data_IF_667942949297
#
_entry.id   IF_667942949297
#
_cell.length_a   1.000
_cell.length_b   1.000
_cell.length_c   1.000
_cell.angle_alpha   90.00
_cell.angle_beta   90.00
_cell.angle_gamma   90.00
#
_symmetry.space_group_name_H-M   'P 1'
#
loop_
_entity.id
_entity.type
_entity.pdbx_description
1 polymer ?
#
# COMPACT_ATOMS: atom_id res chain seq x y z
N UNK A 1 9.66 -11.82 -33.73
CA UNK A 1 9.61 -11.52 -32.86
C UNK A 1 8.02 -11.33 -31.79
N UNK A 2 8.26 -12.14 -30.80
CA UNK A 2 6.23 -12.26 -30.80
C UNK A 2 5.80 -10.61 -30.34
N UNK A 3 5.34 -10.06 -30.28
CA UNK A 3 5.00 -8.88 -29.60
C UNK A 3 3.58 -9.03 -29.30
N UNK A 4 3.01 -7.81 -28.21
CA UNK A 4 1.75 -7.60 -27.83
C UNK A 4 1.61 -6.48 -27.85
N UNK A 5 0.53 -5.96 -27.35
CA UNK A 5 0.43 -4.81 -26.91
C UNK A 5 0.17 -3.99 -25.90
N UNK A 6 0.94 -2.84 -25.11
CA UNK A 6 0.86 -2.21 -23.58
C UNK A 6 0.82 -1.15 -24.08
N UNK A 7 -0.03 -0.58 -22.68
CA UNK A 7 -0.07 0.59 -22.36
C UNK A 7 0.42 1.26 -20.96
N UNK A 8 0.26 2.56 -20.94
CA UNK A 8 0.40 2.68 -19.57
C UNK A 8 0.18 4.32 -19.71
N UNK A 9 -0.60 4.64 -18.48
CA UNK A 9 -0.80 6.09 -17.74
C UNK A 9 -0.82 6.46 -16.41
N UNK A 10 -0.38 7.51 -15.96
CA UNK A 10 -0.57 8.32 -14.58
C UNK A 10 -1.29 9.34 -14.61
N UNK A 11 -1.25 9.17 -13.24
CA UNK A 11 -2.95 10.55 -12.96
C UNK A 11 -2.33 10.80 -11.32
N UNK A 12 -2.07 12.09 -11.32
CA UNK A 12 -1.51 12.73 -9.93
C UNK A 12 -3.00 12.51 -9.46
N UNK A 13 -2.82 12.15 -7.93
CA UNK A 13 -3.73 12.23 -6.71
C UNK A 13 -3.62 13.26 -5.55
N UNK A 14 -2.68 13.53 -5.39
CA UNK A 14 -1.76 14.74 -3.98
C UNK A 14 -2.96 15.28 -4.11
N UNK A 15 -3.27 15.32 -2.93
CA UNK A 15 -4.63 16.45 -2.42
C UNK A 15 -3.67 17.84 -2.17
N UNK A 16 -4.60 18.60 -2.69
CA UNK A 16 -4.16 20.27 -2.23
C UNK A 16 -4.83 20.78 -1.03
N UNK A 17 -5.63 19.89 -0.25
CA UNK A 17 -6.31 20.25 1.13
C UNK A 17 -5.96 19.22 2.02
N UNK A 18 -6.02 19.68 3.65
CA UNK A 18 -5.84 19.31 4.75
C UNK A 18 -6.47 17.45 4.67
N UNK A 19 -5.94 16.63 4.90
CA UNK A 19 -6.82 15.22 4.37
C UNK A 19 -5.86 14.41 5.59
N UNK A 20 -6.88 12.81 6.14
CA UNK A 20 -6.38 12.52 7.07
C UNK A 20 -5.60 11.42 6.30
N UNK A 21 -4.53 11.00 6.87
CA UNK A 21 -3.50 9.98 6.45
C UNK A 21 -3.54 8.84 7.31
N UNK A 22 -3.69 7.58 6.17
CA UNK A 22 -3.59 6.13 6.82
C UNK A 22 -2.53 5.22 7.79
N UNK A 23 -3.13 4.43 8.20
CA UNK A 23 -1.87 3.85 8.59
C UNK A 23 -1.46 3.91 9.53
N UNK A 24 -1.41 4.43 10.18
CA UNK A 24 -1.29 5.13 11.74
C UNK A 24 -2.40 5.22 12.75
N UNK A 25 -2.98 4.62 13.98
CA UNK A 25 -3.89 4.80 14.70
C UNK A 25 -4.00 6.01 15.78
N UNK A 26 -2.27 6.26 15.80
CA UNK A 26 -2.06 7.48 16.64
C UNK A 26 -2.15 8.88 15.77
N UNK A 27 -2.77 8.48 14.77
CA UNK A 27 -2.68 10.07 13.83
C UNK A 27 -4.15 10.82 13.82
N UNK A 28 -4.13 11.47 14.55
CA UNK A 28 -5.73 12.21 14.77
C UNK A 28 -5.86 13.40 14.37
N UNK A 29 -4.57 14.12 13.66
CA UNK A 29 -4.67 15.35 13.18
C UNK A 29 -4.42 15.20 11.46
N UNK A 30 -5.38 15.74 10.53
CA UNK A 30 -4.79 15.81 9.18
C UNK A 30 -3.42 16.35 9.10
N UNK A 31 -3.08 15.86 7.17
CA UNK A 31 -1.40 16.64 6.78
C UNK A 31 -1.91 18.05 7.27
N UNK A 32 -0.51 18.44 7.06
CA UNK A 32 -0.01 19.50 6.96
C UNK A 32 0.16 20.28 5.82
N UNK A 33 0.92 19.41 5.46
CA UNK A 33 1.55 19.70 3.89
C UNK A 33 1.75 18.39 3.11
N UNK A 34 2.48 18.30 2.23
CA UNK A 34 2.53 17.51 1.16
C UNK A 34 4.62 17.92 0.84
N UNK A 35 4.91 16.35 0.86
CA UNK A 35 6.70 16.40 0.78
C UNK A 35 6.79 16.10 -0.63
N UNK A 36 5.98 15.01 -1.12
CA UNK A 36 5.90 14.70 -2.70
C UNK A 36 4.56 14.39 -2.89
N UNK A 37 4.65 14.06 -4.59
CA UNK A 37 3.23 13.94 -5.11
C UNK A 37 3.09 12.25 -5.02
N UNK A 38 1.92 12.24 -4.86
CA UNK A 38 1.45 10.49 -4.90
C UNK A 38 0.71 10.62 -5.92
N UNK A 39 0.70 9.29 -6.79
CA UNK A 39 0.14 8.97 -7.91
C UNK A 39 -0.62 7.84 -7.99
N UNK A 40 -1.49 7.43 -8.68
CA UNK A 40 -2.29 6.17 -9.68
C UNK A 40 -1.26 6.18 -10.77
N UNK A 41 -0.92 4.60 -11.20
CA UNK A 41 -0.46 4.29 -12.54
C UNK A 41 -0.92 3.06 -13.15
N UNK A 42 -1.39 3.15 -13.70
CA UNK A 42 -2.23 1.86 -14.88
C UNK A 42 -1.45 1.74 -16.02
N UNK A 43 -0.97 0.09 -15.66
CA UNK A 43 -0.09 -0.67 -16.72
C UNK A 43 -1.46 -1.50 -18.04
N UNK A 44 -1.85 -1.73 -19.21
CA UNK A 44 -2.49 -2.46 -19.57
C UNK A 44 -1.99 -3.45 -20.65
N UNK A 45 -2.41 -4.68 -20.44
CA UNK A 45 -1.23 -5.67 -21.09
C UNK A 45 -2.08 -6.76 -22.56
N UNK A 46 -1.94 -6.92 -23.18
CA UNK A 46 -2.59 -7.58 -24.32
C UNK A 46 -3.64 -6.88 -25.70
N UNK A 47 -3.63 -7.59 -26.59
CA UNK A 47 -4.23 -6.87 -27.64
C UNK A 47 -5.78 -7.42 -27.79
N UNK A 48 -5.94 -9.03 -27.38
CA UNK A 48 -6.99 -9.64 -27.21
C UNK A 48 -7.43 -10.12 -25.62
N UNK A 49 -8.58 -9.39 -25.01
CA UNK A 49 -8.61 -9.70 -23.63
C UNK A 49 -7.58 -9.63 -22.72
N UNK A 50 -7.22 -8.29 -22.53
CA UNK A 50 -6.09 -7.21 -22.24
C UNK A 50 -5.84 -7.35 -20.48
N UNK A 51 -5.17 -7.93 -19.61
CA UNK A 51 -4.91 -7.60 -18.08
C UNK A 51 -4.71 -5.79 -18.14
N UNK A 52 -5.37 -5.64 -17.25
CA UNK A 52 -4.78 -4.11 -16.49
C UNK A 52 -4.71 -4.42 -15.17
N UNK A 53 -3.28 -3.33 -14.57
CA UNK A 53 -2.95 -3.67 -13.59
C UNK A 53 -2.86 -2.07 -13.43
N UNK A 54 -3.55 -1.68 -11.77
CA UNK A 54 -3.79 -0.19 -12.04
C UNK A 54 -3.00 -0.30 -10.07
N UNK A 55 -2.36 0.65 -10.13
CA UNK A 55 -1.77 0.80 -8.45
C UNK A 55 -1.08 2.16 -8.26
N UNK A 56 -1.69 2.42 -6.85
CA UNK A 56 -1.96 3.41 -6.31
C UNK A 56 -1.13 3.72 -5.14
N UNK A 57 -0.41 4.97 -4.82
CA UNK A 57 0.80 5.30 -3.62
C UNK A 57 -0.60 5.71 -1.98
N UNK A 58 -1.33 4.47 -1.70
CA UNK A 58 -2.05 4.82 -0.52
C UNK A 58 -1.83 3.48 0.33
N UNK A 59 -2.33 3.59 1.33
CA UNK A 59 -2.45 2.34 2.52
C UNK A 59 -2.93 0.98 1.91
N UNK A 60 -4.13 1.03 1.34
CA UNK A 60 -5.04 0.33 1.13
C UNK A 60 -5.63 0.67 -0.24
N UNK A 61 -6.39 -0.66 -0.95
CA UNK A 61 -7.84 -0.15 -1.69
C UNK A 61 -9.06 -0.62 -1.13
N UNK A 62 -9.66 0.36 -1.52
CA UNK A 62 -11.05 0.24 -0.41
C UNK A 62 -12.06 -0.42 -1.49
N UNK A 63 -12.70 -1.48 -0.45
CA UNK A 63 -13.73 -2.27 -1.58
C UNK A 63 -14.75 -1.53 -2.24
N UNK A 64 -15.40 0.10 -1.78
CA UNK A 64 -16.37 0.61 -2.50
C UNK A 64 -15.76 1.30 -3.52
N UNK A 65 -15.07 2.19 -3.02
CA UNK A 65 -13.53 2.31 -4.63
C UNK A 65 -13.59 1.31 -5.81
N UNK A 66 -12.86 0.19 -4.99
CA UNK A 66 -12.60 -0.71 -5.98
C UNK A 66 -13.93 -0.92 -6.89
N UNK A 67 -14.92 -1.35 -6.11
CA UNK A 67 -15.90 -1.88 -6.97
C UNK A 67 -16.49 -1.03 -8.18
N UNK A 68 -16.23 0.30 -7.63
CA UNK A 68 -16.87 1.36 -8.85
C UNK A 68 -16.07 1.46 -9.97
N UNK A 69 -14.61 1.61 -9.53
CA UNK A 69 -13.27 1.91 -10.54
C UNK A 69 -13.17 0.45 -11.68
N UNK A 70 -13.95 -0.34 -11.05
CA UNK A 70 -13.85 -2.23 -12.00
C UNK A 70 -14.91 -1.81 -12.80
N UNK A 71 -16.37 -1.25 -12.34
CA UNK A 71 -17.49 -1.34 -12.97
C UNK A 71 -17.60 -0.55 -14.15
N UNK A 72 -16.93 1.17 -14.05
CA UNK A 72 -16.79 1.87 -14.93
C UNK A 72 -15.41 2.00 -15.86
N UNK A 73 -14.33 1.08 -15.57
CA UNK A 73 -13.65 0.91 -16.82
C UNK A 73 -14.14 -0.40 -17.46
N UNK A 74 -14.49 -1.58 -16.86
CA UNK A 74 -15.15 -2.57 -17.88
C UNK A 74 -16.29 -1.69 -18.63
N UNK A 75 -17.33 -1.06 -18.43
CA UNK A 75 -18.38 -0.28 -19.40
C UNK A 75 -17.42 0.23 -20.19
N UNK A 76 -16.23 1.24 -20.22
CA UNK A 76 -15.47 1.84 -21.27
C UNK A 76 -14.88 1.09 -22.09
N UNK A 77 -14.14 0.10 -21.40
CA UNK A 77 -13.17 -0.67 -22.14
C UNK A 77 -13.37 -1.58 -23.00
N UNK A 78 -14.63 -2.53 -22.03
CA UNK A 78 -15.09 -4.03 -22.35
C UNK A 78 -14.01 -5.09 -21.85
N UNK A 79 -12.83 -4.56 -21.04
CA UNK A 79 -12.12 -5.63 -20.05
C UNK A 79 -12.94 -6.04 -19.62
N UNK A 80 -12.63 -7.38 -19.09
CA UNK A 80 -13.31 -8.35 -18.06
C UNK A 80 -13.06 -7.77 -16.55
N UNK A 81 -13.63 -7.60 -15.90
CA UNK A 81 -13.69 -7.06 -14.53
C UNK A 81 -13.00 -8.07 -13.60
N UNK A 82 -12.80 -9.15 -14.60
CA UNK A 82 -12.07 -10.55 -13.43
C UNK A 82 -10.18 -10.47 -14.01
N UNK A 83 -10.14 -9.22 -14.92
CA UNK A 83 -8.86 -9.12 -15.43
C UNK A 83 -8.60 -7.66 -15.10
N UNK A 84 -9.17 -6.91 -13.88
CA UNK A 84 -8.77 -5.87 -13.44
C UNK A 84 -8.21 -6.06 -12.25
N UNK A 85 -7.17 -5.27 -11.82
CA UNK A 85 -6.15 -5.55 -10.63
C UNK A 85 -6.07 -4.28 -10.21
N UNK A 86 -6.40 -3.94 -9.06
CA UNK A 86 -5.68 -2.74 -8.19
C UNK A 86 -5.09 -3.21 -6.89
N UNK A 87 -4.17 -2.17 -7.08
CA UNK A 87 -3.18 -2.47 -5.80
C UNK A 87 -2.60 -1.44 -4.96
N UNK A 88 -2.50 -1.39 -3.45
CA UNK A 88 -1.79 -0.48 -3.14
C UNK A 88 -0.21 0.01 -2.83
N UNK A 89 0.06 0.74 -2.84
CA UNK A 89 1.79 0.82 -2.56
C UNK A 89 2.37 0.43 -0.90
N UNK A 90 0.78 1.14 0.05
CA UNK A 90 0.79 0.50 1.23
C UNK A 90 1.54 1.62 2.16
N UNK A 91 1.57 3.24 1.61
CA UNK A 91 2.33 3.89 2.24
C UNK A 91 1.61 4.26 3.69
N UNK A 92 2.33 4.44 4.55
CA UNK A 92 1.58 4.85 5.45
C UNK A 92 1.26 6.51 5.79
N UNK A 93 1.84 7.24 4.85
CA UNK A 93 1.61 8.64 4.48
C UNK A 93 1.43 9.28 3.75
N UNK A 94 -0.13 8.54 3.16
CA UNK A 94 -1.11 8.50 1.98
C UNK A 94 -2.54 8.98 2.72
N UNK A 95 -3.56 9.60 2.19
CA UNK A 95 -4.71 9.96 2.43
C UNK A 95 -4.99 8.55 2.61
N UNK A 96 -6.31 8.25 3.81
CA UNK A 96 -7.34 7.17 3.79
C UNK A 96 -8.17 6.90 2.53
N UNK A 97 -8.28 6.18 1.65
CA UNK A 97 -8.92 6.20 0.96
C UNK A 97 -10.69 6.30 0.41
N UNK A 98 -11.00 5.91 1.97
CA UNK A 98 -12.11 5.76 2.04
C UNK A 98 -12.79 5.75 3.56
N UNK A 99 -13.86 6.83 4.04
CA UNK A 99 -14.26 6.73 5.46
C UNK A 99 -15.77 6.59 5.38
N UNK A 100 -16.33 4.95 5.82
CA UNK A 100 -18.08 4.88 5.63
C UNK A 100 -18.51 5.92 6.82
N UNK A 101 -17.79 6.30 7.51
CA UNK A 101 -18.54 7.36 8.60
C UNK A 101 -18.83 8.93 8.20
N UNK A 102 -18.01 8.83 7.29
CA UNK A 102 -17.80 10.55 6.61
C UNK A 102 -17.53 11.50 7.41
N UNK A 103 -16.97 11.47 8.61
CA UNK A 103 -16.30 12.15 9.48
C UNK A 103 -15.11 12.56 9.22
N UNK A 104 -14.41 11.72 8.87
CA UNK A 104 -12.66 12.35 8.50
C UNK A 104 -12.66 13.51 7.70
N UNK A 105 -11.75 14.15 7.99
CA UNK A 105 -11.23 15.60 7.73
C UNK A 105 -10.84 15.19 5.95
N UNK A 106 -11.47 15.94 5.10
CA UNK A 106 -10.91 15.36 3.78
C UNK A 106 -11.19 14.31 2.93
N UNK A 107 -11.43 13.29 3.87
CA UNK A 107 -11.44 11.98 2.95
C UNK A 107 -12.42 11.62 2.06
N UNK A 108 -13.49 11.83 2.26
CA UNK A 108 -14.62 11.79 1.07
C UNK A 108 -14.43 12.50 -0.05
N UNK A 109 -13.86 14.24 0.26
CA UNK A 109 -13.30 14.66 -1.77
C UNK A 109 -12.35 13.88 -1.98
N UNK A 110 -11.37 13.36 -0.87
CA UNK A 110 -9.83 12.60 -1.38
C UNK A 110 -10.59 10.90 -2.33
N UNK A 111 -11.62 10.70 -1.66
CA UNK A 111 -12.14 9.12 -1.91
C UNK A 111 -12.90 9.57 -3.02
N UNK A 112 -13.68 10.68 -4.30
CA UNK A 112 -14.27 11.04 -5.03
C UNK A 112 -12.98 10.96 -6.11
N UNK A 113 -11.80 12.01 -5.84
CA UNK A 113 -10.89 12.51 -6.57
C UNK A 113 -9.66 11.21 -7.11
N UNK A 114 -9.54 10.39 -6.28
CA UNK A 114 -8.81 8.87 -6.25
C UNK A 114 -9.94 7.97 -7.44
N UNK A 115 -10.93 7.72 -7.23
CA UNK A 115 -11.82 7.03 -7.90
C UNK A 115 -12.03 7.85 -9.75
N UNK A 116 -12.25 8.98 -9.55
CA UNK A 116 -11.97 9.31 -10.70
C UNK A 116 -10.50 9.40 -11.64
N UNK A 117 -9.49 9.55 -10.61
CA UNK A 117 -8.05 9.29 -11.17
C UNK A 117 -7.67 8.18 -11.12
N UNK A 118 -7.93 7.15 -10.42
CA UNK A 118 -7.89 5.62 -11.25
C UNK A 118 -9.13 4.82 -12.62
N UNK A 119 -10.06 5.95 -12.53
CA UNK A 119 -10.95 5.05 -13.63
C UNK A 119 -10.17 5.88 -14.72
N UNK A 120 -9.74 7.37 -15.06
CA UNK A 120 -9.30 7.84 -15.90
C UNK A 120 -7.92 7.52 -16.25
N UNK A 121 -6.55 6.75 -15.21
CA UNK A 121 -5.87 5.76 -15.44
C UNK A 121 -5.62 4.78 -16.87
N UNK A 122 -7.07 3.78 -15.79
CA UNK A 122 -7.10 2.37 -16.32
C UNK A 122 -7.67 2.88 -17.77
N UNK A 123 -8.20 3.86 -17.89
CA UNK A 123 -9.06 3.95 -19.49
C UNK A 123 -7.73 4.35 -20.87
N UNK A 124 -6.91 5.60 -19.85
CA UNK A 124 -6.19 6.12 -20.52
C UNK A 124 -5.02 5.03 -21.19
N UNK A 125 -4.45 4.04 -19.69
CA UNK A 125 -3.89 3.15 -20.41
C UNK A 125 -4.16 2.01 -21.24
N UNK A 126 -5.40 1.77 -21.47
CA UNK A 126 -6.06 0.74 -22.44
C UNK A 126 -6.08 1.55 -23.71
N UNK A 127 -6.22 3.09 -23.70
CA UNK A 127 -6.57 3.68 -25.23
C UNK A 127 -4.77 4.08 -25.63
N UNK A 128 -3.97 4.04 -24.71
CA UNK A 128 -2.38 4.23 -25.33
C UNK A 128 -1.46 3.13 -25.66
N UNK A 129 -2.40 2.10 -25.81
CA UNK A 129 -1.75 0.53 -26.35
C UNK A 129 -1.02 0.59 -27.51
N UNK A 130 0.13 0.37 -27.56
CA UNK A 130 1.17 -0.04 -29.04
C UNK A 130 1.21 -1.13 -28.51
N UNK A 131 2.39 -1.47 -29.76
CA UNK A 131 3.12 -2.83 -29.92
C UNK A 131 4.32 -2.68 -29.02
N UNK A 132 4.08 -3.80 -28.47
CA UNK A 132 5.92 -3.91 -27.15
C UNK A 132 6.15 -5.37 -27.40
N UNK A 133 6.97 -5.34 -26.98
CA UNK A 133 7.62 -7.17 -26.35
C UNK A 133 7.80 -6.77 -24.50
N UNK A 134 7.51 -7.88 -23.80
CA UNK A 134 7.57 -7.78 -22.53
C UNK A 134 8.43 -9.02 -21.94
N UNK A 135 9.22 -8.63 -21.03
CA UNK A 135 10.02 -9.28 -20.56
C UNK A 135 10.07 -9.17 -18.79
N UNK A 136 10.27 -10.25 -18.25
CA UNK A 136 9.75 -9.97 -16.98
C UNK A 136 11.60 -11.15 -16.50
N UNK A 137 11.74 -10.78 -14.75
CA UNK A 137 12.68 -11.45 -14.06
C UNK A 137 12.59 -10.67 -12.64
N UNK A 138 13.83 -11.56 -11.78
CA UNK A 138 13.96 -11.26 -10.20
C UNK A 138 15.58 -10.47 -10.47
N UNK A 139 16.05 -9.80 -9.30
CA UNK A 139 16.89 -9.50 -8.61
C UNK A 139 16.73 -9.76 -7.43
N UNK A 140 18.14 -9.15 -6.36
CA UNK A 140 18.10 -9.23 -5.32
C UNK A 140 18.50 -8.01 -4.36
N UNK A 141 17.53 -7.15 -3.78
CA UNK A 141 17.92 -6.40 -2.75
C UNK A 141 17.55 -6.36 -1.02
N UNK A 142 18.25 -5.83 -0.26
CA UNK A 142 17.72 -6.02 0.86
C UNK A 142 17.32 -4.39 1.98
N UNK A 143 16.45 -4.53 1.35
CA UNK A 143 15.90 -3.08 1.86
C UNK A 143 14.93 -3.57 3.20
N UNK A 144 14.42 -4.42 3.77
CA UNK A 144 13.81 -4.71 4.90
C UNK A 144 14.74 -5.35 5.94
N UNK A 145 14.14 -5.48 7.18
CA UNK A 145 13.94 -6.73 7.86
C UNK A 145 13.22 -7.00 8.72
N UNK A 146 12.42 -8.74 9.27
CA UNK A 146 11.67 -8.82 9.90
C UNK A 146 11.40 -8.32 11.01
N UNK A 147 10.55 -7.78 11.34
CA UNK A 147 9.90 -6.76 12.76
C UNK A 147 9.92 -7.47 14.42
N UNK A 148 9.84 -8.92 13.86
CA UNK A 148 8.89 -9.52 14.90
C UNK A 148 10.63 -10.41 15.26
N UNK A 149 11.57 -10.43 14.29
CA UNK A 149 12.49 -11.49 14.44
C UNK A 149 13.51 -11.13 13.95
N UNK A 150 14.32 -9.28 14.44
CA UNK A 150 15.19 -8.77 13.82
C UNK A 150 16.70 -9.00 13.22
N UNK A 151 17.09 -10.49 13.89
CA UNK A 151 18.38 -10.90 14.14
C UNK A 151 18.45 -12.39 13.44
N UNK A 152 17.19 -12.48 12.71
CA UNK A 152 17.03 -13.81 11.81
C UNK A 152 16.73 -12.95 10.12
N UNK A 153 18.34 -12.90 9.72
CA UNK A 153 18.46 -12.62 8.51
C UNK A 153 17.53 -13.44 7.00
N UNK A 154 17.45 -14.53 7.17
CA UNK A 154 16.77 -15.35 7.05
C UNK A 154 15.24 -15.67 6.13
N UNK A 155 14.45 -14.54 7.19
CA UNK A 155 12.99 -14.27 7.19
C UNK A 155 12.62 -13.13 6.71
N UNK A 156 13.44 -12.57 5.73
CA UNK A 156 12.94 -11.92 4.48
C UNK A 156 13.14 -12.37 2.76
N UNK A 157 12.32 -11.82 2.41
CA UNK A 157 12.41 -12.00 1.08
C UNK A 157 12.73 -10.77 0.05
N UNK A 158 13.71 -10.98 -0.15
CA UNK A 158 15.02 -9.89 -0.81
C UNK A 158 14.97 -9.95 -2.37
N UNK A 159 13.55 -10.96 -2.75
CA UNK A 159 13.50 -10.78 -4.43
C UNK A 159 12.83 -9.15 -4.52
N UNK A 160 13.41 -8.67 -5.87
CA UNK A 160 12.95 -8.00 -6.36
C UNK A 160 12.22 -8.11 -8.00
N UNK A 161 10.98 -9.00 -7.93
CA UNK A 161 10.59 -8.96 -9.55
C UNK A 161 10.52 -7.45 -10.08
N UNK A 162 10.54 -8.21 -11.64
CA UNK A 162 10.89 -6.81 -12.34
C UNK A 162 9.71 -7.81 -13.84
N UNK A 163 8.81 -6.64 -14.51
CA UNK A 163 8.61 -6.77 -15.55
C UNK A 163 8.35 -5.47 -16.19
N UNK A 164 9.48 -5.79 -17.59
CA UNK A 164 9.56 -4.54 -18.72
C UNK A 164 8.82 -4.50 -19.78
N UNK A 165 8.35 -3.42 -20.30
CA UNK A 165 7.43 -3.57 -21.36
C UNK A 165 8.49 -2.15 -22.50
N UNK A 166 8.89 -3.32 -23.35
CA UNK A 166 9.75 -2.54 -24.46
C UNK A 166 9.07 -2.13 -25.63
N UNK A 167 9.28 -0.73 -26.22
CA UNK A 167 8.84 -0.33 -27.49
C UNK A 167 8.96 -1.06 -28.48
N UNK A 168 8.27 -1.77 -29.47
CA UNK A 168 8.67 -2.90 -30.58
C UNK A 168 8.96 -2.03 -31.87
N UNK A 169 9.03 -0.70 -31.84
CA UNK A 169 9.90 0.51 -32.95
C UNK A 169 10.86 1.11 -32.34
N UNK A 170 11.44 1.50 -31.41
CA UNK A 170 11.93 2.13 -30.89
C UNK A 170 13.31 0.99 -30.16
N UNK A 171 12.78 -0.10 -29.57
CA UNK A 171 13.41 -0.74 -28.74
C UNK A 171 14.08 -0.42 -27.22
N UNK A 172 12.93 0.49 -27.06
CA UNK A 172 13.40 0.94 -25.59
C UNK A 172 12.57 0.98 -24.79
N UNK A 173 12.75 0.53 -23.22
CA UNK A 173 11.62 0.47 -22.11
C UNK A 173 10.74 1.90 -22.00
N UNK A 174 9.92 1.58 -21.88
CA UNK A 174 8.54 2.45 -21.59
C UNK A 174 8.16 2.16 -20.41
N UNK A 175 7.65 1.14 -19.96
CA UNK A 175 7.13 0.77 -18.56
C UNK A 175 8.01 -0.08 -17.58
N UNK A 176 7.67 0.29 -16.22
CA UNK A 176 8.58 -0.96 -15.40
C UNK A 176 7.54 -1.42 -14.65
N UNK A 177 6.68 -2.31 -14.39
CA UNK A 177 6.50 -2.60 -12.67
C UNK A 177 7.04 -3.48 -12.24
N UNK A 178 7.63 -3.12 -11.06
CA UNK A 178 8.61 -3.70 -9.93
C UNK A 178 8.29 -3.90 -8.20
N UNK A 179 8.28 -4.68 -7.58
CA UNK A 179 7.86 -5.51 -6.57
C UNK A 179 8.96 -5.06 -4.97
N UNK A 180 8.83 -5.31 -4.31
CA UNK A 180 9.72 -5.36 -2.82
C UNK A 180 8.30 -5.68 -1.59
N UNK A 181 9.06 -6.55 -0.93
CA UNK A 181 8.32 -7.40 0.34
C UNK A 181 8.65 -6.38 1.43
N UNK A 182 8.77 -4.70 1.66
CA UNK A 182 9.34 -3.94 2.61
C UNK A 182 7.81 -3.23 2.62
N UNK A 183 7.27 -2.94 4.30
CA UNK A 183 6.54 -2.02 4.25
C UNK A 183 7.15 -0.63 4.30
N UNK A 184 6.44 0.12 3.25
CA UNK A 184 6.71 1.67 3.22
C UNK A 184 6.37 2.26 4.53
N UNK A 185 6.76 2.38 5.46
CA UNK A 185 6.83 2.98 6.78
C UNK A 185 8.46 3.59 7.02
N UNK A 186 9.12 4.57 6.29
CA UNK A 186 10.68 5.22 6.38
C UNK A 186 10.09 6.29 7.46
N UNK A 187 8.55 6.78 7.44
CA UNK A 187 8.34 7.71 7.61
C UNK A 187 7.03 7.30 9.10
N UNK A 188 7.46 7.96 10.18
CA UNK A 188 6.58 7.81 11.47
C UNK A 188 4.93 8.27 11.11
N UNK A 189 4.55 7.64 12.86
CA UNK A 189 3.13 7.80 12.75
C UNK A 189 3.41 10.02 12.88
N UNK A 190 4.22 10.27 13.27
CA UNK A 190 4.24 12.20 13.75
C UNK A 190 4.58 12.63 12.45
N UNK A 191 5.17 12.23 11.47
CA UNK A 191 4.49 12.64 9.85
C UNK A 191 4.12 12.93 9.47
N UNK A 192 3.53 14.78 9.39
CA UNK A 192 2.07 14.98 9.40
C UNK A 192 1.76 15.40 7.80
N UNK A 193 3.17 14.97 6.97
CA UNK A 193 3.13 15.23 5.32
C UNK A 193 2.71 14.11 4.67
N UNK A 194 1.96 14.78 3.85
CA UNK A 194 1.73 13.38 2.60
C UNK A 194 2.94 13.35 2.07
N UNK A 195 3.11 11.67 1.36
CA UNK A 195 4.60 10.93 0.75
C UNK A 195 3.72 9.86 -0.21
N UNK A 196 4.65 9.46 -0.92
CA UNK A 196 4.55 8.26 -1.40
C UNK A 196 5.64 7.54 -0.24
N UNK A 197 6.10 7.58 0.25
CA UNK A 197 7.71 6.84 1.02
C UNK A 197 8.39 6.66 -0.22
N UNK A 198 9.70 5.74 0.38
CA UNK A 198 10.33 4.78 -0.40
C UNK A 198 9.69 4.19 -1.63
N UNK A 199 8.65 3.74 -2.17
CA UNK A 199 8.31 3.33 -3.26
C UNK A 199 8.18 4.75 -4.51
N UNK A 200 7.88 5.75 -3.81
CA UNK A 200 7.86 6.86 -4.35
C UNK A 200 9.08 7.31 -5.02
N UNK A 201 9.94 7.19 -4.08
CA UNK A 201 11.14 7.88 -4.15
C UNK A 201 11.78 6.50 -5.30
N UNK A 202 11.61 5.59 -5.00
CA UNK A 202 12.00 4.45 -6.15
C UNK A 202 11.70 4.86 -7.57
N UNK A 203 10.15 5.27 -7.66
CA UNK A 203 9.95 5.82 -9.05
C UNK A 203 10.20 7.02 -9.22
N UNK A 204 10.91 8.12 -8.45
CA UNK A 204 11.69 8.86 -8.81
C UNK A 204 12.74 9.05 -9.36
N UNK A 205 13.62 8.08 -8.82
CA UNK A 205 14.85 7.38 -9.24
C UNK A 205 14.94 7.03 -10.80
N UNK A 206 14.20 6.25 -10.88
CA UNK A 206 14.06 5.43 -11.95
C UNK A 206 13.46 6.06 -12.98
N UNK A 207 12.40 7.40 -13.04
CA UNK A 207 12.42 8.34 -13.88
C UNK A 207 13.57 9.37 -14.12
N UNK A 208 14.00 9.68 -13.54
CA UNK A 208 15.84 10.50 -13.81
C UNK A 208 16.56 9.82 -14.23
N UNK A 209 17.11 8.20 -13.73
CA UNK A 209 17.97 7.71 -14.85
C UNK A 209 17.37 7.28 -16.18
N UNK A 210 16.53 6.84 -16.39
CA UNK A 210 15.42 6.76 -17.52
C UNK A 210 14.13 7.21 -17.93
N UNK A 211 14.44 8.59 -18.75
CA UNK A 211 13.64 9.63 -19.00
C UNK A 211 12.76 8.99 -20.21
N UNK A 212 11.39 8.83 -19.96
CA UNK A 212 10.43 8.17 -20.70
C UNK A 212 10.03 6.85 -20.00
N UNK A 213 10.68 6.22 -19.32
CA UNK A 213 9.83 5.10 -18.27
C UNK A 213 9.40 5.68 -17.12
N UNK A 214 7.53 4.72 -17.80
CA UNK A 214 6.92 5.28 -16.24
C UNK A 214 7.20 3.84 -15.38
N UNK A 215 7.44 3.99 -14.12
CA UNK A 215 7.79 3.20 -13.31
C UNK A 215 6.00 2.81 -12.28
N UNK A 216 5.68 1.50 -11.56
CA UNK A 216 4.36 1.29 -11.16
C UNK A 216 5.59 0.34 -10.02
N UNK A 217 4.58 0.68 -9.35
CA UNK A 217 5.17 0.27 -7.79
C UNK A 217 4.34 -1.06 -7.19
N UNK A 218 4.52 -2.44 -6.55
CA UNK A 218 3.56 -2.63 -5.99
C UNK A 218 4.39 -3.64 -4.90
N UNK A 219 3.72 -4.02 -3.83
CA UNK A 219 4.03 -4.98 -2.42
C UNK A 219 4.27 -6.24 -2.89
N UNK A 220 5.03 -6.99 -2.57
CA UNK A 220 4.90 -8.35 -2.21
C UNK A 220 4.69 -8.86 -0.87
N UNK A 221 5.74 -9.64 -0.42
CA UNK A 221 5.58 -10.41 0.99
C UNK A 221 5.93 -9.34 2.05
N UNK A 222 5.15 -8.33 2.69
CA UNK A 222 5.41 -7.48 3.54
C UNK A 222 5.13 -7.27 4.99
N UNK A 223 3.84 -8.04 5.12
CA UNK A 223 3.30 -7.91 6.39
C UNK A 223 4.01 -7.90 7.65
N UNK A 224 4.96 -8.34 7.52
CA UNK A 224 6.47 -8.42 9.22
C UNK A 224 7.80 -7.89 8.83
N UNK A 225 7.99 -7.55 7.33
CA UNK A 225 9.40 -6.65 6.91
C UNK A 225 8.59 -4.94 6.98
N UNK A 226 10.13 -4.55 7.58
CA UNK A 226 9.88 -3.25 7.79
C UNK A 226 11.04 -2.57 7.37
N UNK A 227 11.49 -1.47 6.91
CA UNK A 227 12.75 -0.54 6.22
C UNK A 227 13.66 -0.91 7.29
N UNK A 228 15.04 -1.02 6.54
CA UNK A 228 16.46 -1.28 7.54
C UNK A 228 16.50 -0.07 8.40
N UNK A 229 16.08 0.94 8.37
CA UNK A 229 15.95 2.60 8.53
C UNK A 229 15.12 2.36 9.95
N UNK A 230 14.10 1.45 10.12
CA UNK A 230 13.20 1.62 10.73
C UNK A 230 14.10 1.36 12.58
N UNK A 231 13.22 1.68 13.38
CA UNK A 231 14.12 1.84 15.15
C UNK A 231 13.65 0.23 15.28
N UNK A 232 14.76 -0.63 15.47
CA UNK A 232 14.92 -2.01 15.99
C UNK A 232 13.66 -2.04 17.94
N UNK A 233 12.81 -3.49 17.75
CA UNK A 233 12.08 -3.48 18.82
C UNK A 233 12.71 -3.59 20.25
N UNK A 234 13.83 -3.72 19.96
CA UNK A 234 14.90 -4.07 21.21
C UNK A 234 15.53 -2.71 21.22
N UNK A 235 15.35 -1.80 20.87
CA UNK A 235 15.63 -0.20 21.24
C UNK A 235 13.57 0.26 21.37
N UNK A 236 13.35 0.19 22.49
CA UNK A 236 11.69 0.28 22.72
C UNK A 236 11.81 1.83 22.68
N UNK A 237 12.06 2.08 22.05
CA UNK A 237 10.62 3.69 21.75
C UNK A 237 9.64 3.39 22.24
N UNK A 238 8.74 3.45 23.14
CA UNK A 238 7.54 3.41 23.40
C UNK A 238 6.38 3.77 22.31
N UNK A 239 7.05 4.90 21.76
CA UNK A 239 6.48 5.64 20.44
C UNK A 239 6.34 4.97 19.22
N UNK A 240 6.99 3.76 18.93
CA UNK A 240 7.09 3.25 17.93
C UNK A 240 7.33 4.36 16.41
N UNK A 241 8.32 4.20 15.68
CA UNK A 241 8.48 4.57 14.36
C UNK A 241 8.71 6.12 14.38
N UNK A 242 8.70 6.60 15.32
CA UNK A 242 8.77 8.20 15.59
C UNK A 242 10.66 8.18 15.61
N UNK A 243 11.40 8.80 14.53
CA UNK A 243 12.75 8.97 14.31
C UNK A 243 13.20 9.02 12.86
N UNK A 244 11.87 8.60 11.89
CA UNK A 244 12.47 8.34 10.41
C UNK A 244 12.53 10.22 9.97
N UNK A 245 13.25 10.02 8.89
CA UNK A 245 13.78 10.97 8.05
C UNK A 245 13.49 10.84 6.67
N UNK A 246 12.86 11.94 5.96
CA UNK A 246 12.85 11.84 4.07
C UNK A 246 14.29 11.55 3.64
N UNK A 247 15.69 11.53 4.55
CA UNK A 247 16.69 11.44 4.13
C UNK A 247 17.02 9.28 3.90
N UNK A 248 16.07 8.95 5.14
CA UNK A 248 15.88 7.33 5.16
C UNK A 248 14.65 7.14 4.05
N UNK A 249 14.14 7.47 3.50
CA UNK A 249 13.32 7.35 2.25
C UNK A 249 13.96 7.76 0.90
N UNK A 250 14.87 8.31 0.85
CA UNK A 250 15.19 8.67 0.03
C UNK A 250 16.71 7.44 -0.05
N UNK A 251 17.33 6.96 0.73
CA UNK A 251 18.20 6.13 0.72
C UNK A 251 17.59 4.84 1.07
N UNK A 252 16.53 4.91 1.11
CA UNK A 252 15.91 3.05 0.75
C UNK A 252 15.50 3.21 -0.33
N UNK A 253 14.84 4.26 -0.83
CA UNK A 253 14.33 4.33 -2.54
C UNK A 253 15.44 4.17 -3.59
N UNK A 254 16.61 4.91 -2.95
CA UNK A 254 17.26 4.83 -4.05
C UNK A 254 18.00 4.00 -4.16
N UNK A 255 18.25 2.86 -2.99
CA UNK A 255 18.58 1.54 -3.04
C UNK A 255 17.69 0.30 -4.06
N UNK A 256 16.17 0.48 -3.76
CA UNK A 256 15.68 0.04 -4.48
C UNK A 256 15.33 0.48 -5.78
N UNK A 257 15.66 1.44 -6.45
CA UNK A 257 15.88 1.91 -7.78
C UNK A 257 17.00 1.49 -8.33
N UNK A 258 18.20 1.16 -7.96
CA UNK A 258 19.21 0.78 -8.48
C UNK A 258 19.24 -0.64 -8.96
N UNK A 259 18.34 -1.54 -7.82
CA UNK A 259 18.63 -3.14 -7.93
C UNK A 259 17.61 -2.96 -9.36
N UNK A 260 16.49 -2.49 -9.22
CA UNK A 260 15.60 -2.91 -10.47
C UNK A 260 16.14 -2.10 -11.60
N UNK A 261 16.82 -1.30 -11.62
CA UNK A 261 17.62 -0.36 -13.36
C UNK A 261 18.73 -1.43 -13.31
N UNK A 262 19.96 -1.95 -12.66
CA UNK A 262 20.48 -2.95 -13.08
C UNK A 262 19.36 -4.31 -13.34
N UNK A 263 18.34 -4.61 -12.76
CA UNK A 263 17.77 -6.21 -13.55
C UNK A 263 17.19 -5.38 -15.02
N UNK A 264 16.40 -4.17 -14.76
CA UNK A 264 16.03 -3.72 -16.37
C UNK A 264 17.21 -3.70 -17.64
N UNK A 265 18.36 -3.55 -17.08
CA UNK A 265 19.48 -3.62 -18.19
C UNK A 265 20.10 -5.23 -18.70
N UNK A 266 19.91 -5.89 -17.73
CA UNK A 266 19.87 -7.29 -17.85
C UNK A 266 18.91 -7.79 -18.46
N UNK A 267 17.63 -7.61 -18.59
CA UNK A 267 16.54 -8.33 -19.34
C UNK A 267 16.48 -7.57 -20.49
N UNK A 268 16.52 -6.39 -20.48
CA UNK A 268 16.67 -5.91 -22.01
C UNK A 268 17.64 -6.47 -23.12
N UNK A 269 18.70 -7.16 -22.41
CA UNK A 269 19.63 -7.68 -23.35
C UNK A 269 19.61 -9.23 -23.38
N UNK A 270 19.21 -9.86 -22.61
CA UNK A 270 19.41 -11.34 -22.23
C UNK A 270 17.50 -12.04 -21.79
N UNK A 271 16.85 -11.61 -21.78
CA UNK A 271 15.50 -12.19 -21.44
C UNK A 271 14.95 -12.59 -22.80
N UNK A 272 14.01 -13.71 -23.27
CA UNK A 272 13.34 -13.80 -23.36
C UNK A 272 11.72 -13.05 -23.70
N UNK A 273 11.50 -13.21 -24.64
CA UNK A 273 9.96 -12.03 -24.84
C UNK A 273 8.96 -13.05 -23.89
N UNK A 274 8.66 -12.32 -23.60
CA UNK A 274 7.26 -13.38 -23.04
C UNK A 274 6.07 -13.44 -24.53
N UNK A 275 5.35 -14.94 -24.20
CA UNK A 275 4.29 -14.71 -25.57
C UNK A 275 2.96 -14.11 -24.70
N UNK A 276 2.23 -13.44 -25.65
CA UNK A 276 0.99 -13.24 -25.29
C UNK A 276 0.08 -13.86 -24.98
N UNK A 277 0.32 -15.21 -25.67
CA UNK A 277 -0.83 -16.45 -25.35
C UNK A 277 -0.80 -16.62 -23.94
N UNK A 278 0.41 -16.32 -23.18
CA UNK A 278 0.70 -17.03 -21.65
C UNK A 278 0.22 -15.52 -20.50
N UNK A 279 -0.23 -14.82 -21.52
CA UNK A 279 -0.76 -13.48 -20.49
C UNK A 279 -2.11 -13.98 -19.80
N UNK A 280 -2.11 -14.14 -18.72
CA UNK A 280 -3.42 -14.74 -18.18
C UNK A 280 -4.02 -13.76 -17.07
N UNK A 281 -5.18 -13.77 -16.03
CA UNK A 281 -5.21 -13.26 -15.27
C UNK A 281 -6.30 -14.60 -15.02
N UNK A 282 -6.12 -14.90 -13.51
CA UNK A 282 -7.00 -15.87 -12.97
C UNK A 282 -7.54 -15.38 -11.27
N UNK A 283 -8.90 -14.95 -11.06
CA UNK A 283 -9.32 -14.82 -10.24
C UNK A 283 -9.86 -16.19 -9.25
N UNK A 284 -10.25 -15.80 -7.73
CA UNK A 284 -10.91 -17.22 -7.47
C UNK A 284 -11.28 -16.55 -6.26
N UNK A 285 -12.66 -16.64 -5.56
CA UNK A 285 -13.05 -15.85 -4.13
C UNK A 285 -12.44 -17.30 -2.90
N UNK A 286 -11.71 -16.99 -2.12
CA UNK A 286 -11.17 -17.85 -1.06
C UNK A 286 -12.30 -17.48 0.05
N UNK A 287 -12.87 -18.48 0.53
CA UNK A 287 -13.85 -18.25 1.82
C UNK A 287 -12.62 -18.40 2.88
N UNK A 288 -12.33 -17.69 3.66
CA UNK A 288 -11.32 -17.82 5.18
C UNK A 288 -12.42 -17.93 6.02
N UNK A 289 -12.44 -19.18 6.94
CA UNK A 289 -13.00 -18.96 8.29
C UNK A 289 -12.36 -17.90 8.98
N UNK A 290 -13.33 -17.60 10.14
CA UNK A 290 -12.50 -16.28 11.19
C UNK A 290 -11.90 -16.99 11.38
N UNK A 291 -10.74 -16.41 11.80
CA UNK A 291 -9.23 -16.68 12.84
C UNK A 291 -10.06 -15.88 14.10
N UNK A 292 -11.19 -16.85 14.77
CA UNK A 292 -11.63 -16.38 16.13
C UNK A 292 -10.61 -16.69 17.64
N UNK A 293 -9.33 -17.12 16.73
CA UNK A 293 -8.45 -17.75 17.97
C UNK A 293 -8.53 -18.95 18.60
N UNK A 294 -8.97 -20.26 18.28
CA UNK A 294 -9.68 -20.94 18.53
C UNK A 294 -11.51 -21.06 20.04
N UNK A 295 -11.84 -19.65 19.84
CA UNK A 295 -12.53 -19.17 20.49
C UNK A 295 -13.62 -19.48 19.84
N UNK A 296 -14.79 -20.08 20.78
CA UNK A 296 -16.41 -20.30 20.81
C UNK A 296 -17.06 -18.82 20.95
N UNK A 297 -18.48 -19.13 20.41
CA UNK A 297 -19.08 -17.49 20.40
C UNK A 297 -19.02 -17.05 22.22
N UNK A 298 -19.80 -17.66 22.88
CA UNK A 298 -19.52 -17.24 24.17
C UNK A 298 -18.03 -16.64 24.72
N UNK A 299 -16.80 -17.61 24.61
CA UNK A 299 -16.02 -17.57 24.68
C UNK A 299 -15.16 -15.59 24.08
N UNK A 300 -15.35 -15.93 22.74
CA UNK A 300 -15.57 -14.19 22.32
C UNK A 300 -16.15 -13.60 22.97
N UNK A 301 -17.16 -13.40 23.45
CA UNK A 301 -18.44 -12.17 24.46
C UNK A 301 -17.55 -12.10 25.46
N UNK A 302 -17.32 -13.00 26.62
CA UNK A 302 -16.47 -12.21 27.65
C UNK A 302 -15.19 -12.26 27.34
N UNK A 303 -14.24 -12.08 26.69
CA UNK A 303 -13.24 -11.50 25.74
C UNK A 303 -14.10 -10.40 25.49
N UNK A 304 -14.99 -9.91 24.43
CA UNK A 304 -15.02 -8.57 24.29
C UNK A 304 -15.28 -7.77 25.44
N UNK A 305 -16.10 -8.30 26.76
CA UNK A 305 -16.79 -7.76 28.03
C UNK A 305 -15.50 -7.27 28.67
N UNK A 306 -14.52 -8.15 28.66
CA UNK A 306 -13.27 -7.85 29.73
C UNK A 306 -12.52 -6.64 28.64
N UNK A 307 -12.01 -6.76 27.66
CA UNK A 307 -11.93 -5.84 27.03
C UNK A 307 -12.58 -4.42 26.94
N UNK A 308 -13.75 -4.40 26.98
CA UNK A 308 -15.01 -3.13 27.56
C UNK A 308 -14.23 -2.70 28.93
N UNK A 309 -14.33 -3.49 29.46
CA UNK A 309 -14.03 -3.08 31.12
C UNK A 309 -12.86 -2.36 31.13
N UNK A 310 -11.51 -3.32 30.33
CA UNK A 310 -10.74 -2.66 30.41
C UNK A 310 -10.27 -1.17 29.90
N UNK A 311 -11.04 -1.53 29.20
CA UNK A 311 -11.20 0.23 27.89
C UNK A 311 -11.86 1.33 28.85
N UNK A 312 -12.33 0.85 29.88
CA UNK A 312 -13.36 1.73 30.45
C UNK A 312 -12.46 2.51 32.08
N UNK A 313 -12.19 0.82 32.54
CA UNK A 313 -10.60 1.35 33.77
C UNK A 313 -9.68 2.61 32.87
N UNK A 314 -9.20 2.26 31.93
CA UNK A 314 -7.98 3.07 31.13
C UNK A 314 -8.65 4.52 30.87
N UNK A 315 -10.04 4.56 30.34
CA UNK A 315 -10.31 6.02 29.52
C UNK A 315 -11.25 6.60 30.56
N UNK A 316 -11.76 6.00 31.56
CA UNK A 316 -13.04 6.66 32.49
C UNK A 316 -14.02 6.27 32.38
N UNK A 317 -14.92 6.43 33.22
CA UNK A 317 -16.38 5.26 33.15
C UNK A 317 -17.12 6.10 32.50
N UNK A 318 -16.89 7.27 31.76
CA UNK A 318 -17.91 7.84 30.64
C UNK A 318 -17.84 7.28 29.52
N UNK A 319 -16.76 6.10 28.86
CA UNK A 319 -16.70 5.80 27.96
C UNK A 319 -17.79 5.10 27.17
N UNK A 320 -18.46 6.14 26.39
CA UNK A 320 -19.14 5.02 25.46
C UNK A 320 -19.25 3.97 24.39
N UNK A 321 -19.66 3.16 24.26
CA UNK A 321 -19.56 2.05 23.16
C UNK A 321 -19.98 2.59 22.07
N UNK A 322 -20.72 3.52 21.70
CA UNK A 322 -21.11 4.07 20.64
C UNK A 322 -20.21 5.46 19.16
N UNK A 323 -19.23 5.54 20.19
CA UNK A 323 -18.25 5.98 19.93
C UNK A 323 -17.50 5.75 18.63
N UNK A 324 -17.17 6.59 17.00
CA UNK A 324 -16.57 6.43 16.17
C UNK A 324 -15.13 5.56 16.22
N UNK A 325 -14.49 4.59 15.44
CA UNK A 325 -13.58 3.96 15.28
C UNK A 325 -12.41 5.09 15.65
N UNK A 326 -12.28 6.07 14.81
CA UNK A 326 -11.24 7.08 14.84
C UNK A 326 -10.89 7.36 15.99
N UNK A 327 -12.15 8.23 16.88
CA UNK A 327 -12.21 8.73 18.58
C UNK A 327 -11.94 7.34 19.57
N UNK A 328 -11.66 6.27 19.39
CA UNK A 328 -11.49 5.16 19.88
C UNK A 328 -9.42 4.88 20.06
N UNK A 329 -9.83 4.74 18.70
CA UNK A 329 -8.23 5.06 18.29
C UNK A 329 -7.53 5.95 18.89
N UNK A 330 -7.56 7.60 18.97
CA UNK A 330 -7.27 8.62 19.25
C UNK A 330 -7.62 8.84 20.49
N UNK A 331 -8.55 8.39 21.68
CA UNK A 331 -8.47 8.10 22.87
C UNK A 331 -7.21 7.21 23.37
N UNK A 332 -7.38 5.96 22.69
CA UNK A 332 -6.05 5.09 23.44
C UNK A 332 -4.95 5.63 22.99
N UNK A 333 -4.57 6.29 22.01
CA UNK A 333 -3.13 6.85 21.46
C UNK A 333 -3.12 7.77 22.45
N UNK A 334 -3.97 8.67 22.46
CA UNK A 334 -3.99 10.14 23.93
C UNK A 334 -2.89 9.30 24.86
N UNK A 335 -3.90 8.43 25.59
CA UNK A 335 -3.65 7.39 27.02
C UNK A 335 -2.25 6.80 26.87
N UNK A 336 -1.88 6.46 25.89
CA UNK A 336 -0.57 5.83 25.52
C UNK A 336 0.45 6.95 25.41
N UNK A 337 0.49 7.94 25.03
CA UNK A 337 1.41 9.17 24.66
C UNK A 337 1.52 9.70 25.58
N UNK A 338 0.03 9.76 26.68
CA UNK A 338 0.68 10.62 28.13
C UNK A 338 0.77 10.40 28.93
N UNK A 339 0.67 8.87 29.60
CA UNK A 339 1.04 7.87 30.51
C UNK A 339 2.46 7.43 30.29
N UNK A 340 3.21 7.32 31.07
CA UNK A 340 4.63 6.59 31.36
C UNK A 340 3.69 5.17 31.96
N UNK A 341 3.24 4.72 30.75
CA UNK A 341 3.35 3.28 30.53
C UNK A 341 3.91 2.12 30.68
N UNK A 342 3.78 1.12 31.17
CA UNK A 342 4.43 -0.33 31.14
C UNK A 342 4.25 -1.11 30.03
N UNK A 343 4.68 -1.59 29.40
CA UNK A 343 4.90 -2.21 28.05
C UNK A 343 3.53 -3.83 28.04
N UNK A 344 3.70 -3.76 29.39
CA UNK A 344 2.30 -5.08 29.44
C UNK A 344 0.76 -4.19 29.36
N UNK A 345 0.74 -3.09 29.75
CA UNK A 345 -0.57 -2.06 29.97
C UNK A 345 -0.73 -1.67 28.95
N UNK A 346 0.24 -1.20 27.64
CA UNK A 346 0.23 -0.67 26.45
C UNK A 346 -0.51 -2.34 25.60
N UNK A 347 0.27 -3.17 26.06
CA UNK A 347 -0.27 -4.33 25.01
C UNK A 347 -1.76 -4.53 25.32
N UNK A 348 -2.41 -4.85 26.56
CA UNK A 348 -3.47 -4.87 27.10
C UNK A 348 -4.61 -3.50 26.18
N UNK A 349 -4.42 -2.47 26.16
CA UNK A 349 -5.29 -1.52 25.26
C UNK A 349 -4.62 -2.15 23.89
N UNK A 350 -3.97 -2.15 23.43
CA UNK A 350 -3.93 -2.84 22.07
C UNK A 350 -4.27 -3.88 21.77
N UNK A 351 -4.75 -4.74 22.71
CA UNK A 351 -5.44 -5.90 22.42
C UNK A 351 -7.04 -5.57 22.67
N UNK A 352 -7.54 -4.85 23.34
CA UNK A 352 -8.28 -4.64 23.72
C UNK A 352 -9.35 -3.91 22.75
N UNK A 353 -8.73 -3.10 22.00
CA UNK A 353 -9.11 -2.14 20.99
C UNK A 353 -9.28 -3.17 19.76
N UNK A 354 -8.53 -3.87 19.68
CA UNK A 354 -8.42 -4.76 18.37
C UNK A 354 -10.30 -5.54 18.16
N UNK A 355 -9.99 -6.32 19.50
CA UNK A 355 -10.77 -7.49 20.26
C UNK A 355 -12.22 -6.37 19.97
N UNK A 356 -12.42 -5.45 20.67
CA UNK A 356 -13.90 -4.65 20.15
C UNK A 356 -13.86 -4.15 18.77
N UNK A 357 -13.03 -4.19 18.20
CA UNK A 357 -13.08 -3.59 16.29
C UNK A 357 -13.71 -4.81 15.56
N UNK A 358 -12.64 -6.22 15.71
CA UNK A 358 -13.25 -7.65 15.21
C UNK A 358 -14.40 -7.46 15.72
N UNK A 359 -15.18 -7.45 17.03
CA UNK A 359 -16.64 -8.18 17.06
C UNK A 359 -17.52 -6.81 16.82
N UNK A 360 -17.30 -5.63 16.66
CA UNK A 360 -17.97 -4.63 16.25
C UNK A 360 -18.68 -4.44 15.20
N UNK A 361 -17.82 -4.86 14.21
CA UNK A 361 -17.31 -5.22 12.01
C UNK A 361 -18.08 -6.45 11.76
N UNK A 362 -18.94 -7.41 13.03
CA UNK A 362 -19.92 -8.28 12.44
C UNK A 362 -21.21 -8.36 13.16
N UNK A 363 -21.69 -7.11 13.43
CA UNK A 363 -23.00 -6.62 13.78
C UNK A 363 -23.38 -5.63 12.40
#
# INVERSE_FOLDING_TARGET
MITTFVGVASVDITPSYPVMLGGFGQRITPSESVHDAIETVALCIGEVDPVLVITADLIAMAAPVTKEVVEQIHLATGIDSKRILLAASHTHSAPVPYDPSGSAIGVQQFSRQLTDALIQAGIEAFHSRRPARIVSGYGDTRIGFNRWKPNNVQEVDTRVPVLLAIDSQSDSPFAVLFGSGCHPTTMGWDNPEVSADYPGEAKRFIRKALPGVTPLFINTTEGDIVPTTSPRRDALDPRGYCNSSFEDTQKIGAQLAEAVIGIMNDLSVHAPTIDDGLLGMQSSALELLPNNGGLDEGAAEIRLDKSIADLKEFLGADFQTTVPMSQLWAAASHVVVSLDMSESEMRRIMIACCYYLGLTARK
#
